data_IF_207162450507
#
_entry.id   IF_207162450507
#
_cell.length_a   1.000
_cell.length_b   1.000
_cell.length_c   1.000
_cell.angle_alpha   90.00
_cell.angle_beta   90.00
_cell.angle_gamma   90.00
#
_symmetry.space_group_name_H-M   'P 1'
#
loop_
_entity.id
_entity.type
_entity.pdbx_description
1 polymer ?
#
# COMPACT_ATOMS: atom_id res chain seq x y z
N UNK A 1 7.02 13.61 37.09
CA UNK A 1 6.51 14.24 35.86
C UNK A 1 7.88 14.71 34.68
N UNK A 2 8.29 16.13 35.74
CA UNK A 2 9.85 16.37 34.43
C UNK A 2 10.76 15.35 34.15
N UNK A 3 11.16 14.63 34.53
CA UNK A 3 12.40 13.31 34.52
C UNK A 3 11.53 12.52 33.64
N UNK A 4 9.98 12.12 33.04
CA UNK A 4 9.15 11.01 32.29
C UNK A 4 9.23 12.25 30.88
N UNK A 5 8.84 13.60 31.28
CA UNK A 5 9.18 14.53 29.91
C UNK A 5 10.45 14.89 29.26
N UNK A 6 11.56 14.40 29.84
CA UNK A 6 12.78 14.63 29.26
C UNK A 6 13.08 12.99 29.12
N UNK A 7 12.78 12.00 29.40
CA UNK A 7 13.01 10.90 28.85
C UNK A 7 11.92 10.69 27.06
N UNK A 8 10.92 11.12 27.21
CA UNK A 8 9.82 11.06 26.18
C UNK A 8 10.15 12.09 25.51
N UNK A 9 11.09 13.41 25.47
CA UNK A 9 12.08 14.06 24.29
C UNK A 9 12.99 13.58 24.18
N UNK A 10 14.07 12.43 24.61
CA UNK A 10 14.93 11.95 24.13
C UNK A 10 14.61 10.80 23.13
N UNK A 11 13.50 10.06 23.30
CA UNK A 11 12.55 9.03 22.49
C UNK A 11 11.86 9.12 21.45
N UNK A 12 10.95 10.71 21.01
CA UNK A 12 10.69 11.47 19.90
C UNK A 12 11.35 12.60 19.51
N UNK A 13 11.42 12.37 18.63
CA UNK A 13 12.30 13.46 17.95
C UNK A 13 11.39 14.66 17.64
N UNK A 14 10.04 14.79 17.36
CA UNK A 14 9.30 15.90 17.44
C UNK A 14 9.38 16.37 18.41
N UNK A 15 9.16 15.91 19.72
CA UNK A 15 9.10 16.31 21.30
C UNK A 15 10.68 17.13 21.92
N UNK A 16 11.70 16.95 21.18
CA UNK A 16 13.05 16.84 21.12
C UNK A 16 12.93 18.13 21.20
N UNK A 17 12.06 19.25 20.15
CA UNK A 17 12.27 20.27 19.97
C UNK A 17 11.96 21.19 20.79
N UNK A 18 10.99 20.76 21.64
CA UNK A 18 9.98 21.57 22.64
C UNK A 18 10.61 21.60 23.86
N UNK A 19 10.17 22.60 25.21
CA UNK A 19 11.21 22.81 26.40
C UNK A 19 10.75 21.49 26.91
N UNK A 20 11.48 20.66 27.91
CA UNK A 20 11.06 20.00 28.81
C UNK A 20 9.43 20.24 29.66
N UNK A 21 9.53 21.53 30.09
CA UNK A 21 8.31 21.94 30.64
C UNK A 21 7.16 21.95 29.73
N UNK A 22 7.37 22.57 28.49
CA UNK A 22 6.53 22.78 27.68
C UNK A 22 5.91 21.10 27.16
N UNK A 23 6.70 20.28 26.96
CA UNK A 23 6.04 18.43 26.95
C UNK A 23 5.42 18.08 28.19
N UNK A 24 5.80 18.26 29.59
CA UNK A 24 5.20 18.10 30.78
C UNK A 24 3.31 19.12 30.88
N UNK A 25 3.69 19.71 30.16
CA UNK A 25 2.49 20.79 30.06
C UNK A 25 1.15 20.37 29.35
N UNK A 26 1.75 19.77 28.17
CA UNK A 26 0.97 18.63 27.04
C UNK A 26 0.56 17.76 27.44
N UNK A 27 1.36 16.87 28.48
CA UNK A 27 1.54 15.50 28.90
C UNK A 27 0.22 14.89 30.35
N UNK A 28 1.09 16.34 31.37
CA UNK A 28 0.39 16.00 32.48
C UNK A 28 -1.44 16.02 32.50
N UNK A 29 -2.22 15.86 31.89
CA UNK A 29 -3.55 15.56 31.96
C UNK A 29 -3.94 14.19 31.95
N UNK A 30 -2.54 13.69 30.46
CA UNK A 30 -2.45 12.30 30.42
C UNK A 30 -1.56 11.31 31.28
N UNK A 31 -0.58 11.89 31.92
CA UNK A 31 0.55 11.07 32.77
C UNK A 31 -0.85 10.89 34.27
N UNK A 32 -1.73 12.00 34.69
CA UNK A 32 -2.90 12.16 35.67
C UNK A 32 -4.02 11.00 35.61
N UNK A 33 -3.85 10.56 34.28
CA UNK A 33 -5.09 9.75 34.02
C UNK A 33 -4.06 8.57 33.83
N UNK A 34 -3.09 8.24 34.52
CA UNK A 34 -2.70 6.78 34.36
C UNK A 34 -1.55 6.59 33.02
N UNK A 35 -1.41 7.65 32.25
CA UNK A 35 -0.86 7.05 30.92
C UNK A 35 0.88 6.85 31.31
N UNK A 36 1.08 6.23 30.64
CA UNK A 36 2.49 5.93 30.97
C UNK A 36 3.10 6.80 29.29
N UNK A 37 4.73 6.65 29.00
CA UNK A 37 5.50 8.10 27.85
C UNK A 37 5.16 6.74 26.91
N UNK A 38 4.78 5.32 27.00
CA UNK A 38 4.77 4.87 25.54
C UNK A 38 3.74 4.75 24.76
N UNK A 39 2.44 4.96 26.03
CA UNK A 39 0.71 5.61 25.87
C UNK A 39 0.86 7.16 24.74
N UNK A 40 1.54 7.95 25.47
CA UNK A 40 1.98 9.04 24.75
C UNK A 40 2.63 8.73 23.54
N UNK A 41 3.84 8.17 23.18
CA UNK A 41 4.06 7.87 22.32
C UNK A 41 3.33 7.09 20.56
N UNK A 42 2.57 6.00 21.56
CA UNK A 42 1.68 5.45 20.55
C UNK A 42 0.25 6.74 20.10
N UNK A 43 -0.25 7.77 21.16
CA UNK A 43 -0.83 8.53 20.45
C UNK A 43 -0.74 9.47 19.70
N UNK A 44 0.72 10.07 19.73
CA UNK A 44 1.33 10.53 18.53
C UNK A 44 1.54 9.88 17.37
N UNK A 45 1.58 8.52 17.71
CA UNK A 45 1.87 7.97 16.05
C UNK A 45 0.15 7.32 15.52
N UNK A 46 -0.84 6.98 16.20
CA UNK A 46 -1.60 6.49 16.05
C UNK A 46 -3.04 7.45 16.56
N UNK A 47 -4.01 7.30 15.59
CA UNK A 47 -5.36 8.32 16.81
C UNK A 47 -6.35 6.93 16.80
N UNK A 48 -7.42 6.98 17.73
CA UNK A 48 -8.77 6.41 18.18
C UNK A 48 -9.79 6.23 17.09
N UNK A 49 -10.21 7.27 16.93
CA UNK A 49 -11.34 7.89 15.50
C UNK A 49 -10.60 7.56 14.06
N UNK A 50 -10.50 6.21 13.60
CA UNK A 50 -10.15 6.11 12.39
C UNK A 50 -11.26 6.34 11.60
N UNK A 51 -10.74 7.15 10.61
CA UNK A 51 -11.06 7.68 9.28
C UNK A 51 -10.25 8.01 8.67
N UNK A 52 -8.82 8.41 9.26
CA UNK A 52 -7.59 8.66 8.63
C UNK A 52 -6.46 7.16 9.38
N UNK A 53 -6.57 6.00 8.07
CA UNK A 53 -4.95 4.94 8.39
C UNK A 53 -3.76 5.75 8.28
N UNK A 54 -3.86 7.06 7.91
CA UNK A 54 -2.62 7.32 7.14
C UNK A 54 -1.57 7.95 8.67
N UNK A 55 -0.57 7.46 8.49
CA UNK A 55 0.61 7.63 9.44
C UNK A 55 0.73 9.11 10.02
N UNK A 56 1.19 9.16 11.39
CA UNK A 56 1.45 10.35 11.71
C UNK A 56 2.55 10.98 10.29
N UNK A 57 2.14 12.29 10.22
CA UNK A 57 2.71 13.26 9.08
C UNK A 57 3.99 12.97 9.04
N UNK A 58 4.72 13.13 7.94
CA UNK A 58 5.89 13.23 8.45
C UNK A 58 7.31 13.95 8.92
N UNK A 59 7.99 13.59 9.84
CA UNK A 59 8.87 14.77 11.05
C UNK A 59 8.94 16.08 10.18
N UNK A 60 9.68 15.90 8.74
CA UNK A 60 10.01 17.08 8.26
C UNK A 60 9.17 17.83 7.66
N UNK A 61 7.59 17.91 8.04
CA UNK A 61 6.53 18.67 7.69
C UNK A 61 6.35 19.13 8.78
N UNK A 62 6.60 18.91 9.98
CA UNK A 62 6.03 19.38 10.98
C UNK A 62 6.53 20.79 11.72
N UNK A 63 6.08 21.55 11.12
CA UNK A 63 6.42 23.21 11.00
C UNK A 63 6.27 23.68 12.86
N UNK A 64 4.65 22.98 13.68
CA UNK A 64 4.44 23.89 14.75
C UNK A 64 4.30 22.31 16.20
N UNK A 65 5.45 21.84 16.47
CA UNK A 65 5.91 20.48 17.48
C UNK A 65 4.52 20.36 18.50
N UNK A 66 4.48 21.74 18.60
CA UNK A 66 3.51 21.64 19.74
C UNK A 66 2.15 21.69 19.76
N UNK A 67 1.66 22.06 18.86
CA UNK A 67 0.08 22.20 18.23
C UNK A 67 -0.23 20.80 17.83
N UNK A 68 0.47 20.41 17.08
CA UNK A 68 0.95 19.18 16.42
C UNK A 68 0.51 17.93 17.66
N UNK A 69 1.26 17.61 18.34
CA UNK A 69 0.90 16.75 19.40
C UNK A 69 0.24 17.43 20.16
N UNK A 70 -0.47 18.42 20.18
CA UNK A 70 -1.71 18.82 20.98
C UNK A 70 -3.22 18.37 20.57
N UNK A 71 -2.59 18.88 18.99
CA UNK A 71 -3.82 17.95 18.43
C UNK A 71 -4.38 16.50 18.36
N UNK A 72 -2.54 15.88 18.29
CA UNK A 72 -2.98 14.29 18.21
C UNK A 72 -3.19 14.02 19.76
N UNK A 73 -2.77 14.15 20.66
CA UNK A 73 -3.47 13.74 22.02
C UNK A 73 -4.62 14.64 22.46
N UNK A 74 -5.54 15.02 21.96
CA UNK A 74 -6.67 15.73 22.00
C UNK A 74 -7.73 14.51 20.99
N UNK A 75 -7.33 14.08 20.18
CA UNK A 75 -7.73 12.85 19.59
C UNK A 75 -8.49 11.42 20.98
N UNK A 76 -7.45 11.97 22.09
CA UNK A 76 -7.41 10.91 23.16
C UNK A 76 -8.44 11.28 23.90
N UNK A 77 -8.49 12.62 24.07
CA UNK A 77 -10.23 12.66 25.05
C UNK A 77 -11.50 12.26 24.50
N UNK A 78 -12.63 12.10 25.19
CA UNK A 78 -13.98 12.55 25.06
C UNK A 78 -14.31 13.59 24.74
N UNK A 79 -15.70 13.72 24.13
CA UNK A 79 -15.91 14.92 24.48
C UNK A 79 -16.22 15.97 25.58
N UNK A 80 -16.43 15.35 26.71
CA UNK A 80 -16.35 15.70 27.82
C UNK A 80 -15.09 15.95 28.32
N UNK A 81 -13.95 15.69 27.60
CA UNK A 81 -12.48 16.27 27.67
C UNK A 81 -12.15 15.17 28.62
N UNK A 82 -12.37 13.89 29.03
CA UNK A 82 -12.06 13.02 29.97
C UNK A 82 -10.60 12.17 28.48
N UNK A 83 -10.01 11.95 29.45
CA UNK A 83 -8.95 11.02 28.68
C UNK A 83 -9.23 9.98 28.36
N UNK A 84 -8.86 9.21 27.53
CA UNK A 84 -9.33 7.69 27.06
C UNK A 84 -8.16 6.69 27.56
N UNK A 85 -8.31 5.59 27.96
CA UNK A 85 -7.58 4.23 28.57
C UNK A 85 -6.51 4.27 27.52
N UNK A 86 -5.10 4.66 28.39
CA UNK A 86 -3.59 4.19 27.50
C UNK A 86 -3.76 3.16 26.44
N UNK A 87 -2.74 2.96 25.58
CA UNK A 87 -2.58 1.55 24.52
C UNK A 87 -1.90 1.08 25.44
N UNK A 88 -0.90 0.88 26.35
CA UNK A 88 -0.23 -0.24 27.62
C UNK A 88 -1.30 -0.48 28.37
N UNK A 89 -2.49 0.00 28.69
CA UNK A 89 -3.40 -0.83 29.88
C UNK A 89 -3.96 -1.00 28.89
N UNK A 90 -4.66 -1.06 27.56
CA UNK A 90 -5.84 -1.60 26.65
C UNK A 90 -4.52 -2.95 26.47
N UNK A 91 -3.27 -3.03 26.18
CA UNK A 91 -3.07 -4.19 26.01
C UNK A 91 -2.50 -5.12 27.11
N UNK A 92 -2.65 -4.63 28.34
CA UNK A 92 -2.52 -5.13 29.83
C UNK A 92 -3.64 -6.24 29.61
N UNK A 93 -4.93 -5.52 29.54
CA UNK A 93 -5.97 -5.87 29.54
C UNK A 93 -6.50 -6.71 28.71
N UNK A 94 -5.72 -6.51 27.48
CA UNK A 94 -5.79 -7.57 26.61
C UNK A 94 -5.63 -9.04 26.57
N UNK A 95 -3.70 -8.69 27.24
CA UNK A 95 -3.12 -9.77 27.49
C UNK A 95 -3.55 -10.91 28.51
N UNK A 96 -4.28 -10.02 29.83
CA UNK A 96 -4.72 -10.33 30.82
C UNK A 96 -5.89 -11.19 30.29
N UNK A 97 -6.61 -11.05 29.90
CA UNK A 97 -7.99 -11.90 29.03
C UNK A 97 -7.27 -13.18 28.33
N UNK A 98 -6.19 -12.59 27.56
CA UNK A 98 -5.68 -13.92 27.17
C UNK A 98 -5.38 -14.83 27.46
N UNK A 99 -5.05 -14.72 28.51
CA UNK A 99 -3.80 -15.30 29.32
C UNK A 99 -4.75 -16.09 30.53
N UNK A 100 -6.39 -15.40 30.66
CA UNK A 100 -7.75 -16.19 31.46
C UNK A 100 -8.12 -17.17 31.13
N UNK A 101 -8.73 -16.56 29.33
CA UNK A 101 -8.81 -17.78 28.18
C UNK A 101 -8.04 -19.14 27.81
N UNK A 102 -6.56 -18.94 27.52
CA UNK A 102 -5.70 -19.70 27.58
C UNK A 102 -5.57 -20.65 29.01
N UNK A 103 -5.60 -20.26 30.14
CA UNK A 103 -5.57 -20.94 31.39
C UNK A 103 -6.74 -21.70 31.83
N UNK A 104 -8.02 -20.96 31.19
CA UNK A 104 -9.53 -21.73 31.19
C UNK A 104 -9.91 -23.26 30.32
N UNK A 105 -9.39 -22.67 29.20
CA UNK A 105 -10.04 -23.14 28.03
C UNK A 105 -8.69 -23.87 26.78
N UNK A 106 -7.70 -23.09 27.05
CA UNK A 106 -6.42 -23.76 26.70
C UNK A 106 -5.77 -23.31 25.51
N UNK A 107 -5.04 -23.31 24.66
CA UNK A 107 -4.61 -22.33 23.35
C UNK A 107 -5.26 -22.37 22.14
N UNK A 108 -6.07 -23.77 21.92
CA UNK A 108 -7.06 -23.38 21.06
C UNK A 108 -7.95 -22.63 21.18
N UNK A 109 -8.60 -22.03 22.11
CA UNK A 109 -9.34 -21.46 22.38
C UNK A 109 -9.56 -19.63 21.98
N UNK A 110 -7.86 -19.25 22.22
CA UNK A 110 -7.62 -17.76 21.62
C UNK A 110 -8.53 -17.70 20.14
N UNK A 111 -8.19 -18.87 19.62
CA UNK A 111 -7.97 -19.02 17.66
C UNK A 111 -9.91 -18.70 17.27
N UNK A 112 -10.66 -19.17 18.83
CA UNK A 112 -11.98 -18.75 18.55
C UNK A 112 -12.36 -17.78 19.00
N UNK A 113 -11.96 -16.67 19.98
CA UNK A 113 -11.98 -15.31 20.05
C UNK A 113 -12.52 -14.35 19.04
N UNK A 114 -13.36 -13.64 18.57
CA UNK A 114 -14.23 -12.79 18.14
C UNK A 114 -12.93 -11.45 18.63
N UNK A 115 -12.46 -10.54 17.60
CA UNK A 115 -11.84 -9.20 17.78
C UNK A 115 -12.34 -8.61 18.62
N UNK A 116 -12.08 -8.07 19.95
CA UNK A 116 -13.03 -6.71 20.46
C UNK A 116 -14.03 -7.23 21.28
N UNK A 117 -14.12 -8.39 21.25
CA UNK A 117 -15.12 -9.12 22.16
C UNK A 117 -14.36 -9.58 23.22
N UNK A 118 -15.84 -9.10 24.47
CA UNK A 118 -15.40 -9.69 25.70
C UNK A 118 -15.23 -11.00 26.40
N UNK A 119 -16.12 -11.66 27.12
CA UNK A 119 -15.62 -13.45 27.61
C UNK A 119 -16.10 -13.85 26.08
N UNK A 120 -15.27 -14.95 25.91
CA UNK A 120 -15.10 -16.24 24.94
C UNK A 120 -16.98 -16.68 25.26
N UNK A 121 -17.93 -16.79 24.26
CA UNK A 121 -19.00 -17.40 24.64
C UNK A 121 -19.25 -18.90 23.98
N UNK A 122 -20.09 -19.78 24.64
CA UNK A 122 -20.17 -20.95 23.82
C UNK A 122 -20.39 -21.02 22.71
N UNK A 123 -20.98 -20.01 22.13
CA UNK A 123 -21.35 -19.69 20.59
C UNK A 123 -20.31 -19.00 19.69
N UNK A 124 -18.85 -18.48 20.14
CA UNK A 124 -18.13 -18.43 19.10
C UNK A 124 -17.31 -19.89 19.16
N UNK A 125 -17.11 -20.62 20.24
CA UNK A 125 -16.90 -21.87 20.20
C UNK A 125 -17.22 -22.65 19.41
N UNK A 126 -18.72 -22.42 19.01
CA UNK A 126 -19.23 -23.72 18.36
C UNK A 126 -19.23 -22.90 16.44
N UNK A 127 -18.87 -21.63 16.83
CA UNK A 127 -19.14 -20.98 14.83
C UNK A 127 -17.54 -21.10 14.85
N UNK A 128 -16.32 -21.38 15.23
CA UNK A 128 -15.41 -21.74 15.43
C UNK A 128 -15.10 -23.06 14.48
N UNK A 129 -15.57 -24.03 15.35
CA UNK A 129 -15.68 -25.84 15.32
C UNK A 129 -16.36 -25.69 13.85
N UNK A 130 -17.74 -24.80 13.85
CA UNK A 130 -18.46 -25.33 12.39
C UNK A 130 -16.88 -24.86 11.11
N UNK A 131 -16.53 -23.59 11.45
CA UNK A 131 -15.29 -23.03 10.72
C UNK A 131 -14.28 -24.25 10.25
N UNK A 132 -14.02 -24.96 11.35
CA UNK A 132 -12.85 -25.49 10.84
C UNK A 132 -13.22 -27.25 10.39
N UNK A 133 -14.23 -27.51 10.55
CA UNK A 133 -15.12 -28.84 10.19
C UNK A 133 -14.84 -28.25 8.38
N UNK A 134 -15.63 -27.06 8.18
CA UNK A 134 -16.40 -26.66 6.48
C UNK A 134 -14.96 -26.17 6.05
N UNK A 135 -13.96 -25.94 6.20
CA UNK A 135 -12.66 -25.99 5.77
C UNK A 135 -12.12 -27.30 5.50
N UNK A 136 -11.73 -28.40 6.77
CA UNK A 136 -11.01 -29.17 6.41
C UNK A 136 -12.06 -30.49 5.54
N UNK A 137 -13.15 -30.38 5.45
CA UNK A 137 -13.93 -30.80 4.46
C UNK A 137 -13.70 -29.78 2.77
N UNK A 138 -13.75 -28.88 2.79
CA UNK A 138 -13.58 -28.41 1.64
C UNK A 138 -11.86 -28.66 1.10
N UNK A 139 -11.19 -28.85 2.23
CA UNK A 139 -9.42 -29.37 1.62
C UNK A 139 -9.60 -31.22 1.19
N UNK A 140 -10.36 -32.07 1.82
CA UNK A 140 -10.67 -33.28 1.61
C UNK A 140 -11.79 -33.34 0.01
N UNK A 141 -12.93 -32.70 -0.06
CA UNK A 141 -13.62 -31.85 -1.58
C UNK A 141 -12.24 -31.75 -2.86
N UNK A 142 -11.70 -30.67 -2.55
CA UNK A 142 -10.53 -30.60 -3.41
C UNK A 142 -9.03 -31.58 -4.05
N UNK A 143 -8.85 -32.45 -2.95
CA UNK A 143 -8.34 -33.17 -3.05
C UNK A 143 -8.68 -34.61 -3.50
N UNK A 144 -9.96 -34.70 -3.63
CA UNK A 144 -10.68 -35.50 -4.44
C UNK A 144 -11.41 -35.20 -5.34
N UNK A 145 -11.20 -33.93 -5.86
CA UNK A 145 -11.44 -33.68 -7.02
C UNK A 145 -10.14 -33.88 -7.85
N UNK A 146 -9.09 -33.44 -7.65
CA UNK A 146 -7.70 -33.84 -7.65
C UNK A 146 -7.40 -35.38 -8.07
N UNK A 147 -7.71 -36.12 -7.34
CA UNK A 147 -7.67 -37.10 -7.41
C UNK A 147 -8.69 -37.92 -8.66
N UNK A 148 -9.68 -37.40 -8.78
CA UNK A 148 -10.47 -37.71 -9.79
C UNK A 148 -10.05 -37.15 -11.75
N UNK A 149 -9.38 -35.96 -11.29
CA UNK A 149 -8.72 -35.79 -12.51
C UNK A 149 -7.64 -36.32 -12.80
N UNK A 150 -7.05 -37.05 -11.86
CA UNK A 150 -5.35 -37.57 -12.37
C UNK A 150 -6.26 -38.51 -12.79
N UNK A 151 -7.36 -39.16 -12.43
CA UNK A 151 -7.77 -40.88 -12.93
C UNK A 151 -8.35 -40.25 -14.29
N UNK A 152 -8.93 -39.73 -14.63
CA UNK A 152 -9.68 -38.98 -16.24
C UNK A 152 -8.52 -38.45 -17.19
N UNK A 153 -7.23 -38.18 -16.40
CA UNK A 153 -6.52 -37.70 -17.53
C UNK A 153 -5.47 -39.26 -17.19
N UNK A 154 -5.19 -40.09 -16.68
CA UNK A 154 -4.70 -41.57 -16.91
C UNK A 154 -5.52 -42.38 -17.95
N UNK A 155 -7.19 -42.32 -17.82
CA UNK A 155 -7.79 -42.80 -18.82
C UNK A 155 -7.68 -42.04 -20.14
N UNK A 156 -7.75 -41.13 -20.30
CA UNK A 156 -7.64 -40.18 -21.36
C UNK A 156 -5.97 -40.50 -22.00
N UNK A 157 -5.40 -40.46 -21.32
CA UNK A 157 -3.44 -40.80 -22.11
C UNK A 157 -3.64 -42.73 -22.70
N UNK A 158 -4.18 -43.22 -21.56
CA UNK A 158 -4.27 -44.51 -22.43
C UNK A 158 -5.07 -44.55 -23.62
N UNK A 159 -6.06 -43.73 -23.91
CA UNK A 159 -7.11 -43.48 -24.92
C UNK A 159 -6.22 -43.18 -26.21
N UNK A 160 -5.84 -42.09 -25.87
CA UNK A 160 -5.09 -41.40 -26.62
C UNK A 160 -3.47 -42.06 -27.26
N UNK A 161 -2.85 -42.84 -26.71
CA UNK A 161 -2.01 -44.00 -26.51
C UNK A 161 -2.19 -45.13 -27.59
N UNK A 162 -3.57 -45.48 -27.61
CA UNK A 162 -4.53 -46.81 -28.21
C UNK A 162 -4.75 -45.99 -29.55
N UNK A 163 -4.79 -44.57 -30.18
CA UNK A 163 -5.29 -44.35 -31.42
C UNK A 163 -4.52 -43.11 -31.52
N UNK A 164 -3.10 -43.27 -32.03
CA UNK A 164 -2.91 -42.02 -32.81
C UNK A 164 -3.40 -41.32 -33.59
N UNK A 165 -4.13 -41.66 -34.71
CA UNK A 165 -4.83 -40.63 -35.30
C UNK A 165 -5.83 -39.72 -34.32
N UNK A 166 -6.26 -39.69 -33.50
CA UNK A 166 -6.91 -39.10 -32.91
C UNK A 166 -6.02 -37.89 -32.39
N UNK A 167 -5.03 -38.17 -31.87
CA UNK A 167 -3.71 -37.28 -31.09
C UNK A 167 -3.58 -36.48 -32.41
N UNK A 168 -3.48 -36.74 -33.53
CA UNK A 168 -3.08 -36.03 -35.11
C UNK A 168 -4.01 -34.60 -35.18
N UNK A 169 -5.29 -35.32 -34.90
CA UNK A 169 -6.42 -34.32 -35.39
C UNK A 169 -6.98 -33.23 -34.22
N UNK A 170 -6.67 -33.48 -33.12
CA UNK A 170 -6.63 -32.98 -31.94
C UNK A 170 -5.60 -31.52 -31.93
N UNK A 171 -4.33 -31.90 -32.07
CA UNK A 171 -3.17 -31.46 -32.32
C UNK A 171 -3.20 -30.52 -33.38
N UNK A 172 -3.69 -30.66 -34.54
CA UNK A 172 -3.95 -29.75 -35.64
C UNK A 172 -5.63 -28.64 -35.37
N UNK A 173 -6.16 -28.70 -34.22
CA UNK A 173 -7.14 -28.39 -34.16
C UNK A 173 -6.80 -27.21 -32.83
N UNK A 174 -5.66 -27.43 -32.04
CA UNK A 174 -5.69 -26.68 -31.10
C UNK A 174 -4.61 -25.65 -31.98
N UNK A 175 -3.74 -26.19 -33.10
CA UNK A 175 -2.91 -25.45 -33.67
C UNK A 175 -3.64 -24.84 -34.61
N UNK A 176 -4.99 -24.73 -35.58
CA UNK A 176 -5.38 -23.81 -35.96
C UNK A 176 -6.31 -22.94 -35.29
N UNK A 177 -6.79 -23.10 -33.96
CA UNK A 177 -7.13 -22.45 -32.94
C UNK A 177 -6.02 -21.28 -32.54
N UNK A 178 -4.83 -21.59 -32.06
CA UNK A 178 -3.83 -20.41 -31.75
C UNK A 178 -3.79 -19.65 -33.19
N UNK A 179 -3.43 -20.11 -33.93
CA UNK A 179 -3.49 -19.28 -35.04
C UNK A 179 -4.49 -18.33 -35.44
N UNK A 180 -5.55 -18.91 -35.37
CA UNK A 180 -6.59 -17.51 -35.22
C UNK A 180 -6.80 -16.81 -34.38
N UNK A 181 -6.73 -17.15 -32.88
CA UNK A 181 -5.97 -16.30 -32.14
C UNK A 181 -4.94 -15.55 -32.47
N UNK A 182 -3.89 -15.95 -32.94
CA UNK A 182 -2.87 -14.83 -33.33
C UNK A 182 -2.93 -14.00 -34.31
N UNK A 183 -3.93 -14.20 -35.59
CA UNK A 183 -4.39 -13.68 -36.83
C UNK A 183 -5.52 -12.53 -35.69
N UNK A 184 -6.10 -12.47 -35.33
CA UNK A 184 -7.43 -11.94 -34.63
C UNK A 184 -6.60 -10.45 -33.77
N UNK A 185 -5.38 -11.19 -32.85
CA UNK A 185 -4.56 -10.48 -32.18
C UNK A 185 -4.04 -9.30 -32.64
N UNK A 186 -3.12 -9.74 -34.09
CA UNK A 186 -2.77 -8.99 -35.14
C UNK A 186 -3.80 -8.18 -36.03
N UNK A 187 -4.71 -8.30 -36.25
CA UNK A 187 -5.64 -7.42 -37.01
C UNK A 187 -6.01 -6.36 -35.88
N UNK A 188 -6.07 -6.78 -34.91
CA UNK A 188 -6.32 -5.37 -33.72
C UNK A 188 -5.09 -4.49 -33.81
N UNK A 189 -4.01 -4.97 -33.79
CA UNK A 189 -3.27 -4.33 -33.48
C UNK A 189 -2.69 -3.33 -34.76
N UNK A 190 -3.24 -3.68 -35.87
CA UNK A 190 -3.50 -2.65 -37.28
C UNK A 190 -4.24 -2.05 -37.39
N UNK A 191 -5.60 -1.81 -36.52
CA UNK A 191 -6.73 -1.38 -36.65
C UNK A 191 -6.48 -0.15 -35.61
N UNK A 192 -5.50 -0.56 -33.99
CA UNK A 192 -4.96 0.35 -33.65
C UNK A 192 -4.16 1.39 -34.25
N UNK A 193 -2.97 0.81 -35.33
CA UNK A 193 -2.20 1.89 -35.99
C UNK A 193 -2.68 2.78 -37.02
N UNK A 194 -4.04 2.54 -37.71
CA UNK A 194 -4.63 2.80 -38.23
C UNK A 194 -5.68 4.00 -38.11
N UNK A 195 -6.03 3.74 -36.46
CA UNK A 195 -6.89 4.79 -35.59
C UNK A 195 -5.86 5.90 -35.42
N UNK A 196 -4.52 5.17 -34.83
CA UNK A 196 -3.70 6.76 -34.34
C UNK A 196 -2.94 7.07 -35.64
N UNK A 197 -3.10 6.51 -36.91
CA UNK A 197 -2.40 7.08 -38.07
C UNK A 197 -3.77 8.43 -38.70
N UNK A 198 -4.91 7.74 -38.09
CA UNK A 198 -6.10 9.07 -38.72
C UNK A 198 -6.42 10.15 -37.48
N UNK A 199 -6.04 9.83 -36.21
CA UNK A 199 -6.24 10.98 -34.89
C UNK A 199 -4.64 11.51 -35.43
N UNK A 200 -3.79 10.90 -35.98
CA UNK A 200 -2.41 12.29 -36.55
C UNK A 200 -2.85 12.93 -37.17
N UNK A 201 -4.00 12.74 -38.27
CA UNK A 201 -4.02 13.25 -39.60
C UNK A 201 -5.08 14.49 -39.43
N UNK A 202 -5.81 13.61 -38.42
CA UNK A 202 -6.46 15.06 -37.66
C UNK A 202 -6.13 16.30 -36.65
N UNK A 203 -5.04 15.68 -36.26
CA UNK A 203 -4.21 16.74 -35.24
C UNK A 203 -3.49 17.38 -36.54
N UNK A 204 -3.48 17.11 -37.53
CA UNK A 204 -2.43 17.97 -38.62
C UNK A 204 -3.24 19.51 -38.55
N UNK A 205 -3.51 20.42 -38.09
CA UNK A 205 -3.37 21.88 -37.93
C UNK A 205 -2.23 22.28 -38.82
N UNK A 206 -2.63 23.14 -39.50
CA UNK A 206 -1.73 23.62 -40.66
C UNK A 206 -0.52 24.18 -39.25
N UNK A 207 0.61 23.62 -38.95
CA UNK A 207 1.40 24.51 -38.48
C UNK A 207 1.72 25.63 -39.44
N UNK A 208 2.02 26.47 -38.92
CA UNK A 208 2.57 28.00 -39.51
C UNK A 208 4.07 27.13 -40.24
N UNK A 209 4.05 27.78 -41.76
CA UNK A 209 5.30 26.90 -42.61
C UNK A 209 6.35 27.14 -41.73
N UNK A 210 7.00 26.49 -41.13
CA UNK A 210 8.20 26.33 -40.24
C UNK A 210 9.24 26.29 -41.68
N UNK A 211 9.79 27.18 -41.81
CA UNK A 211 10.33 27.33 -43.21
C UNK A 211 12.27 26.96 -42.55
N UNK A 212 11.91 25.52 -42.43
CA UNK A 212 12.89 24.72 -42.18
C UNK A 212 14.22 24.62 -42.81
N UNK A 213 15.01 25.76 -43.24
CA UNK A 213 16.36 25.90 -43.88
C UNK A 213 17.08 25.37 -43.74
N UNK A 214 17.80 23.89 -44.65
CA UNK A 214 18.74 22.98 -44.07
C UNK A 214 20.04 24.00 -43.99
N UNK A 215 20.67 24.13 -42.19
CA UNK A 215 21.94 24.83 -42.01
C UNK A 215 23.13 24.03 -43.25
N UNK A 216 23.91 25.18 -44.00
CA UNK A 216 24.63 24.35 -44.87
C UNK A 216 25.63 24.21 -43.80
N UNK A 217 27.42 23.68 -43.96
CA UNK A 217 28.25 22.74 -43.66
C UNK A 217 28.93 23.90 -42.33
N UNK A 218 29.59 23.37 -41.40
CA UNK A 218 30.07 24.02 -40.40
C UNK A 218 29.59 25.21 -39.85
N UNK A 219 29.03 24.89 -38.46
CA UNK A 219 28.68 25.62 -37.58
C UNK A 219 29.72 25.50 -36.26
N UNK A 220 30.92 26.15 -35.66
CA UNK A 220 31.11 25.79 -34.66
C UNK A 220 30.43 25.59 -33.17
N UNK A 221 30.75 24.61 -32.11
CA UNK A 221 30.15 24.46 -31.35
C UNK A 221 29.29 25.58 -30.81
N UNK A 222 29.93 26.40 -30.79
CA UNK A 222 29.67 27.96 -29.78
C UNK A 222 28.26 28.06 -30.92
N UNK A 223 28.71 28.58 -32.13
CA UNK A 223 27.74 29.38 -32.69
C UNK A 223 26.38 28.24 -33.14
N UNK A 224 26.26 27.06 -32.33
CA UNK A 224 25.24 26.24 -32.15
C UNK A 224 24.46 26.43 -31.20
N UNK A 225 25.30 26.03 -29.72
CA UNK A 225 24.65 27.12 -28.58
C UNK A 225 23.63 28.12 -28.43
N UNK A 226 24.75 29.16 -29.19
CA UNK A 226 24.08 30.90 -29.84
C UNK A 226 22.77 30.64 -30.21
N UNK A 227 22.44 29.84 -31.54
CA UNK A 227 21.62 29.85 -32.30
C UNK A 227 20.53 29.06 -31.28
N UNK A 228 20.69 27.80 -30.60
CA UNK A 228 19.77 27.11 -29.40
C UNK A 228 19.49 28.55 -28.30
N UNK A 229 20.06 28.96 -27.54
CA UNK A 229 19.41 29.79 -26.69
C UNK A 229 19.05 30.81 -27.47
N UNK A 230 18.99 31.79 -28.62
CA UNK A 230 18.26 32.66 -29.50
C UNK A 230 17.05 31.65 -29.64
N UNK A 231 16.61 30.18 -30.30
CA UNK A 231 16.18 29.54 -30.30
C UNK A 231 14.52 29.65 -29.17
N UNK A 232 15.20 28.89 -28.46
CA UNK A 232 14.69 28.64 -26.92
C UNK A 232 14.27 30.19 -26.37
N UNK A 233 14.87 31.09 -26.34
CA UNK A 233 14.15 32.71 -25.93
C UNK A 233 12.90 32.96 -26.90
N UNK A 234 12.93 32.78 -28.08
CA UNK A 234 11.76 32.78 -28.89
C UNK A 234 10.33 32.19 -28.90
N UNK A 235 10.77 30.91 -28.34
CA UNK A 235 9.80 30.27 -27.79
C UNK A 235 9.01 30.03 -26.57
N UNK A 236 9.62 31.73 -25.93
CA UNK A 236 9.51 31.72 -24.84
C UNK A 236 10.10 30.64 -23.97
N UNK A 237 10.75 29.50 -23.81
CA UNK A 237 11.20 28.65 -23.07
C UNK A 237 12.77 28.74 -22.73
N UNK A 238 12.79 29.96 -21.73
CA UNK A 238 14.10 30.52 -21.06
C UNK A 238 14.44 28.69 -20.43
N UNK A 239 15.40 28.55 -20.55
CA UNK A 239 15.92 27.02 -19.75
C UNK A 239 16.42 27.89 -18.51
N UNK A 240 15.85 27.31 -17.24
CA UNK A 240 15.85 27.57 -16.25
C UNK A 240 17.61 26.86 -15.76
N UNK A 241 18.56 27.79 -15.47
CA UNK A 241 19.83 27.61 -15.35
C UNK A 241 19.58 26.35 -14.48
N UNK A 242 20.13 25.48 -14.78
CA UNK A 242 20.46 24.20 -14.01
C UNK A 242 21.26 24.84 -12.66
N UNK A 243 20.17 24.43 -11.32
CA UNK A 243 21.08 24.80 -10.58
C UNK A 243 21.92 23.35 -10.33
N UNK A 244 22.76 23.50 -9.97
CA UNK A 244 23.88 22.44 -9.62
C UNK A 244 23.55 22.27 -8.01
N UNK A 245 23.37 20.55 -8.06
CA UNK A 245 23.37 20.09 -7.07
C UNK A 245 24.83 20.92 -5.96
N UNK A 246 24.65 21.19 -5.06
CA UNK A 246 26.06 21.34 -3.98
C UNK A 246 25.93 20.05 -3.08
N UNK A 247 26.46 19.26 -3.94
CA UNK A 247 27.15 18.50 -2.99
C UNK A 247 28.18 19.26 -1.86
N UNK A 248 27.67 18.92 -0.83
CA UNK A 248 28.29 19.81 0.23
C UNK A 248 28.79 18.22 1.19
N UNK A 249 30.38 17.74 1.42
CA UNK A 249 30.22 17.38 2.52
C UNK A 249 30.25 18.30 4.12
#
# INVERSE_FOLDING_TARGET
>A
MLAAAAELRRQEPILAQLTARAVRALCRPYWAAGWANDDVRHALRWRPRATSSLPAMEQAKIHAPYRWAQSRLAAWRTDTGKVLPGHSHMERAQRTREHAVVARFGKAALAAMPAGSGPLRPVDVRRFGRRRVDAAVETLRRRRAAELADERAAVRSQAEAADPEHARRVADEFRAERERRQAAGRERLLEQARAAAAERAEQDQPAPASTWTPQGPAQTPEERQEAALARARAEGRVPLVRRRRRTRW
#
